data_IF_583974213939
#
_entry.id   IF_583974213939
#
_cell.length_a   1.000
_cell.length_b   1.000
_cell.length_c   1.000
_cell.angle_alpha   90.00
_cell.angle_beta   90.00
_cell.angle_gamma   90.00
#
_symmetry.space_group_name_H-M   'P 1'
#
loop_
_entity.id
_entity.type
_entity.pdbx_description
1 polymer ?
#
# COMPACT_ATOMS: atom_id res chain seq x y z
N UNK A 1 -21.00 -12.86 -23.68
CA UNK A 1 -21.84 -13.99 -22.76
C UNK A 1 -22.15 -15.74 -23.00
N UNK A 2 -22.01 -15.68 -24.01
CA UNK A 2 -21.89 -17.40 -24.64
C UNK A 2 -20.67 -18.07 -24.03
N UNK A 3 -19.50 -17.21 -24.71
CA UNK A 3 -18.49 -17.80 -23.74
C UNK A 3 -18.49 -17.99 -22.29
N UNK A 4 -18.73 -17.11 -21.42
CA UNK A 4 -18.93 -17.48 -19.77
C UNK A 4 -19.28 -18.51 -19.43
N UNK A 5 -20.64 -18.72 -20.81
CA UNK A 5 -21.44 -19.90 -20.24
C UNK A 5 -21.05 -21.36 -20.49
N UNK A 6 -20.09 -20.78 -21.90
CA UNK A 6 -19.48 -22.35 -22.48
C UNK A 6 -18.29 -23.06 -21.63
N UNK A 7 -17.50 -21.65 -21.15
CA UNK A 7 -16.66 -22.17 -20.06
C UNK A 7 -16.93 -22.28 -18.62
N UNK A 8 -18.27 -22.62 -18.20
CA UNK A 8 -19.00 -22.65 -16.76
C UNK A 8 -18.50 -21.59 -15.99
N UNK A 9 -17.98 -20.56 -16.70
CA UNK A 9 -17.96 -19.23 -15.76
C UNK A 9 -19.53 -18.38 -14.76
N UNK A 10 -20.03 -18.99 -15.39
CA UNK A 10 -21.52 -18.47 -15.32
C UNK A 10 -22.88 -19.34 -14.19
N UNK A 11 -22.74 -18.80 -12.84
CA UNK A 11 -23.31 -19.96 -12.07
C UNK A 11 -25.00 -19.08 -11.63
N UNK A 12 -25.38 -18.35 -12.66
CA UNK A 12 -26.40 -18.41 -12.96
C UNK A 12 -27.83 -19.22 -13.08
N UNK A 13 -28.28 -19.83 -12.22
CA UNK A 13 -29.31 -21.01 -11.84
C UNK A 13 -30.67 -20.32 -12.80
N UNK A 14 -30.91 -19.67 -13.93
CA UNK A 14 -31.88 -19.35 -13.93
C UNK A 14 -31.93 -19.37 -15.94
N UNK A 15 -32.61 -20.91 -15.79
CA UNK A 15 -33.20 -21.07 -17.32
C UNK A 15 -32.78 -20.86 -18.32
N UNK A 16 -31.09 -21.00 -19.02
CA UNK A 16 -30.50 -20.53 -20.18
C UNK A 16 -30.22 -21.57 -20.95
N UNK A 17 -31.20 -21.89 -21.77
CA UNK A 17 -31.17 -22.78 -23.15
C UNK A 17 -29.74 -23.23 -23.82
N UNK A 18 -28.08 -23.04 -23.06
CA UNK A 18 -26.95 -23.08 -23.24
C UNK A 18 -26.27 -23.87 -22.47
N UNK A 19 -26.38 -25.33 -22.86
CA UNK A 19 -25.86 -26.23 -22.53
C UNK A 19 -23.96 -26.24 -22.27
N UNK A 20 -24.00 -26.28 -20.64
CA UNK A 20 -22.60 -26.47 -20.20
C UNK A 20 -21.73 -27.21 -21.49
N UNK A 21 -20.56 -26.99 -21.60
CA UNK A 21 -19.39 -28.25 -21.61
C UNK A 21 -19.27 -29.44 -20.60
N UNK A 22 -20.10 -30.85 -20.61
CA UNK A 22 -19.18 -31.29 -19.72
C UNK A 22 -17.93 -31.81 -20.15
N UNK A 23 -17.11 -31.20 -19.72
CA UNK A 23 -15.64 -31.35 -19.96
C UNK A 23 -14.76 -31.52 -18.54
N UNK A 24 -13.55 -32.08 -18.41
CA UNK A 24 -12.93 -32.18 -17.12
C UNK A 24 -12.34 -30.90 -16.64
N UNK A 25 -11.93 -30.61 -15.71
CA UNK A 25 -11.52 -29.60 -15.48
C UNK A 25 -9.76 -29.30 -15.81
N UNK A 26 -9.28 -30.03 -16.26
CA UNK A 26 -7.81 -29.76 -17.14
C UNK A 26 -8.53 -29.70 -18.38
N UNK A 27 -9.28 -30.56 -19.46
CA UNK A 27 -9.61 -30.33 -20.60
C UNK A 27 -10.18 -28.66 -20.62
N UNK A 28 -11.00 -28.11 -19.57
CA UNK A 28 -11.49 -26.89 -19.61
C UNK A 28 -10.57 -25.67 -19.36
N UNK A 29 -9.20 -25.80 -18.83
CA UNK A 29 -8.53 -25.49 -18.67
C UNK A 29 -6.93 -25.36 -20.01
N UNK A 30 -7.04 -26.29 -20.60
CA UNK A 30 -6.60 -26.63 -21.84
C UNK A 30 -7.18 -25.71 -23.32
N UNK A 31 -8.84 -26.05 -22.62
CA UNK A 31 -9.46 -25.19 -23.89
C UNK A 31 -9.57 -23.61 -23.82
N UNK A 32 -9.44 -23.36 -22.58
CA UNK A 32 -9.41 -21.55 -22.58
C UNK A 32 -7.84 -21.41 -22.51
N UNK A 33 -7.21 -21.70 -22.21
CA UNK A 33 -5.58 -21.71 -22.80
C UNK A 33 -5.48 -21.33 -24.16
N UNK A 34 -5.80 -22.50 -24.95
CA UNK A 34 -6.02 -22.21 -26.67
C UNK A 34 -6.72 -21.35 -26.86
N UNK A 35 -8.00 -21.01 -26.56
CA UNK A 35 -9.09 -20.13 -26.81
C UNK A 35 -8.26 -18.47 -26.54
N UNK A 36 -7.37 -18.60 -25.02
CA UNK A 36 -6.90 -16.92 -25.46
C UNK A 36 -5.80 -17.09 -26.05
N UNK A 37 -5.63 -17.78 -26.54
CA UNK A 37 -3.98 -18.09 -27.50
C UNK A 37 -4.48 -17.57 -28.74
N UNK A 38 -5.94 -18.23 -29.23
CA UNK A 38 -6.49 -18.01 -30.69
C UNK A 38 -6.87 -16.62 -30.71
N UNK A 39 -7.34 -15.79 -28.99
CA UNK A 39 -7.89 -14.65 -29.27
C UNK A 39 -6.55 -13.87 -29.32
N UNK A 40 -5.81 -13.73 -28.85
CA UNK A 40 -4.49 -13.21 -28.76
C UNK A 40 -3.90 -12.81 -30.16
N UNK A 41 -3.99 -13.48 -31.28
CA UNK A 41 -3.28 -14.29 -32.03
C UNK A 41 -4.41 -12.90 -33.37
N UNK A 42 -5.69 -13.39 -33.24
CA UNK A 42 -6.53 -12.31 -33.79
C UNK A 42 -6.49 -10.81 -33.61
N UNK A 43 -6.25 -10.61 -32.02
CA UNK A 43 -5.87 -9.40 -31.85
C UNK A 43 -4.42 -8.53 -32.26
N UNK A 44 -3.92 -9.80 -32.88
CA UNK A 44 -2.93 -9.06 -33.05
C UNK A 44 -1.39 -8.95 -31.99
N UNK A 45 -1.49 -10.10 -30.83
CA UNK A 45 -0.32 -10.50 -30.41
C UNK A 45 -0.09 -11.57 -31.28
N UNK A 46 1.41 -11.33 -31.35
CA UNK A 46 2.55 -12.43 -31.91
C UNK A 46 3.20 -13.27 -31.02
N UNK A 47 2.81 -14.15 -30.84
CA UNK A 47 3.28 -15.33 -30.05
C UNK A 47 5.35 -15.80 -30.38
N UNK A 48 5.32 -16.10 -31.63
CA UNK A 48 6.58 -16.59 -32.14
C UNK A 48 7.76 -14.73 -31.75
N UNK A 49 7.49 -13.92 -32.27
CA UNK A 49 7.63 -12.66 -31.99
C UNK A 49 7.34 -11.01 -31.37
N UNK A 50 7.30 -12.07 -30.10
CA UNK A 50 6.24 -10.35 -29.03
C UNK A 50 6.55 -9.47 -29.17
N UNK A 51 7.43 -8.92 -29.72
CA UNK A 51 7.65 -7.39 -29.88
C UNK A 51 7.40 -6.87 -30.93
N UNK A 52 7.20 -7.50 -31.89
CA UNK A 52 5.77 -6.99 -33.19
C UNK A 52 4.92 -7.22 -33.20
N UNK A 53 4.42 -7.79 -31.75
CA UNK A 53 2.66 -7.69 -31.36
C UNK A 53 2.30 -6.02 -32.03
N UNK A 54 1.11 -6.14 -32.52
CA UNK A 54 0.70 -4.60 -32.08
C UNK A 54 -1.30 -5.04 -32.10
N UNK A 55 -1.74 -4.13 -31.73
CA UNK A 55 -2.85 -4.23 -31.09
C UNK A 55 -3.86 -3.71 -32.84
N UNK A 56 -4.48 -4.84 -33.37
CA UNK A 56 -4.78 -4.14 -34.55
C UNK A 56 -6.51 -4.09 -35.05
N UNK A 57 -6.98 -4.74 -33.89
CA UNK A 57 -8.70 -4.58 -33.30
C UNK A 57 -9.17 -4.30 -32.15
N UNK A 58 -8.59 -3.24 -32.04
CA UNK A 58 -9.17 -2.32 -30.63
C UNK A 58 -10.38 -3.09 -29.90
N UNK A 59 -11.67 -2.88 -31.12
CA UNK A 59 -13.00 -3.27 -30.06
C UNK A 59 -12.76 -4.29 -29.63
N UNK A 60 -12.25 -5.28 -30.51
CA UNK A 60 -12.37 -6.81 -29.86
C UNK A 60 -11.45 -7.11 -28.86
N UNK A 61 -10.05 -6.39 -28.58
CA UNK A 61 -9.20 -6.72 -27.56
C UNK A 61 -10.22 -5.87 -26.11
N UNK A 62 -10.78 -4.76 -26.74
CA UNK A 62 -11.82 -4.21 -25.48
C UNK A 62 -12.81 -5.64 -24.83
N UNK A 63 -13.09 -6.06 -25.66
CA UNK A 63 -14.93 -6.63 -25.53
C UNK A 63 -14.23 -8.09 -24.64
N UNK A 64 -12.89 -9.18 -25.65
CA UNK A 64 -12.70 -10.21 -25.48
C UNK A 64 -11.26 -10.46 -24.33
N UNK A 65 -10.73 -9.21 -24.25
CA UNK A 65 -9.42 -9.36 -22.89
C UNK A 65 -9.88 -9.05 -21.98
N UNK A 66 -10.24 -6.90 -21.86
CA UNK A 66 -10.39 -6.13 -21.05
C UNK A 66 -11.74 -6.98 -19.86
N UNK A 67 -13.04 -6.91 -21.37
CA UNK A 67 -14.24 -6.55 -20.35
C UNK A 67 -15.21 -8.13 -19.83
N UNK A 68 -13.82 -9.10 -20.58
CA UNK A 68 -14.37 -10.21 -20.30
C UNK A 68 -13.32 -10.71 -18.85
N UNK A 69 -13.89 -11.38 -17.50
CA UNK A 69 -13.59 -11.46 -16.18
C UNK A 69 -13.25 -13.19 -16.19
N UNK A 70 -13.18 -13.95 -17.65
CA UNK A 70 -13.18 -15.46 -17.57
C UNK A 70 -11.87 -15.33 -17.68
N UNK A 71 -10.78 -14.87 -17.98
CA UNK A 71 -9.25 -14.51 -17.92
C UNK A 71 -8.50 -14.59 -16.23
N UNK A 72 -9.16 -13.85 -15.70
CA UNK A 72 -8.41 -13.27 -13.66
C UNK A 72 -9.19 -14.19 -13.35
N UNK A 73 -10.30 -15.08 -13.66
CA UNK A 73 -10.89 -16.54 -13.11
C UNK A 73 -9.84 -17.67 -13.52
N UNK A 74 -9.12 -17.45 -14.41
CA UNK A 74 -9.05 -19.01 -15.00
C UNK A 74 -7.46 -19.43 -14.08
N UNK A 75 -7.20 -20.68 -14.79
CA UNK A 75 -5.96 -21.23 -13.71
C UNK A 75 -4.78 -20.18 -14.47
N UNK A 76 -3.93 -20.43 -13.19
CA UNK A 76 -2.71 -19.50 -13.16
C UNK A 76 -1.87 -19.21 -14.64
N UNK A 77 -1.69 -20.86 -14.81
CA UNK A 77 -1.11 -20.27 -16.44
C UNK A 77 -1.60 -19.65 -17.40
N UNK A 78 -2.90 -19.79 -17.49
CA UNK A 78 -3.99 -18.87 -18.38
C UNK A 78 -3.47 -17.14 -18.04
N UNK A 79 -3.64 -16.80 -16.23
CA UNK A 79 -3.37 -15.59 -16.00
C UNK A 79 -1.72 -15.26 -16.36
N UNK A 80 -1.25 -16.04 -16.54
CA UNK A 80 0.58 -15.16 -16.71
C UNK A 80 0.02 -14.81 -17.71
N UNK A 81 -0.53 -15.59 -18.95
CA UNK A 81 -0.64 -15.31 -20.82
C UNK A 81 -1.36 -13.86 -20.83
N UNK A 82 -2.47 -13.90 -19.64
CA UNK A 82 -3.02 -12.60 -19.86
C UNK A 82 -2.64 -11.41 -19.36
N UNK A 83 -1.71 -11.34 -18.52
CA UNK A 83 -0.74 -10.42 -17.88
C UNK A 83 0.32 -9.97 -18.49
N UNK A 84 0.62 -10.93 -19.24
CA UNK A 84 2.20 -10.84 -19.58
C UNK A 84 1.56 -9.98 -21.07
N UNK A 85 0.87 -10.41 -22.01
CA UNK A 85 0.41 -9.67 -22.92
C UNK A 85 0.38 -8.07 -22.66
N UNK A 86 -0.44 -7.59 -21.67
CA UNK A 86 -0.23 -6.84 -21.92
C UNK A 86 1.16 -5.81 -21.13
N UNK A 87 2.05 -6.14 -20.43
CA UNK A 87 3.49 -5.95 -20.79
C UNK A 87 3.82 -5.70 -21.66
N UNK A 88 3.68 -6.63 -22.81
CA UNK A 88 4.13 -6.39 -24.26
C UNK A 88 3.73 -5.21 -25.15
N UNK A 89 2.26 -5.62 -24.86
CA UNK A 89 1.75 -4.32 -25.87
C UNK A 89 2.27 -2.69 -25.34
N UNK A 90 2.09 -2.58 -23.20
CA UNK A 90 2.44 -1.44 -23.14
C UNK A 90 4.41 -0.86 -23.47
N UNK A 91 5.25 -1.71 -23.22
CA UNK A 91 6.42 -1.08 -23.14
C UNK A 91 7.57 -2.12 -23.99
N UNK A 92 7.42 -3.63 -24.35
CA UNK A 92 7.98 -4.38 -24.80
C UNK A 92 7.80 -4.10 -26.48
N UNK A 93 6.96 -4.25 -27.14
CA UNK A 93 6.63 -3.87 -28.40
C UNK A 93 7.08 -3.17 -29.32
N UNK A 94 7.54 -2.68 -30.41
CA UNK A 94 7.76 -1.79 -31.45
C UNK A 94 6.77 -1.07 -31.69
N UNK A 95 5.91 -1.17 -31.14
CA UNK A 95 4.46 -0.38 -31.56
C UNK A 95 4.03 0.42 -30.23
N UNK A 96 4.55 -0.29 -29.06
CA UNK A 96 4.12 0.48 -27.34
C UNK A 96 3.91 1.98 -27.80
N UNK A 97 4.22 2.87 -28.15
CA UNK A 97 3.39 3.91 -27.98
C UNK A 97 1.99 4.09 -28.38
N UNK A 98 1.68 3.52 -29.51
CA UNK A 98 0.27 3.19 -30.77
C UNK A 98 -0.06 2.37 -29.67
N UNK A 99 0.03 1.06 -29.31
CA UNK A 99 -0.76 0.27 -28.67
C UNK A 99 -1.00 0.86 -27.15
N UNK A 100 -0.07 1.51 -26.58
CA UNK A 100 -0.61 2.64 -24.96
C UNK A 100 -1.43 3.41 -25.27
N UNK A 101 -1.75 4.09 -26.32
CA UNK A 101 -2.69 5.25 -26.91
C UNK A 101 -4.33 4.07 -27.23
N UNK A 102 -4.00 3.01 -27.30
CA UNK A 102 -5.17 2.58 -27.71
C UNK A 102 -5.61 2.21 -26.02
N UNK A 103 -4.54 1.40 -25.52
CA UNK A 103 -4.73 1.49 -23.93
C UNK A 103 -5.43 2.43 -22.99
N UNK A 104 -4.97 3.61 -23.22
CA UNK A 104 -5.52 4.33 -22.29
C UNK A 104 -6.79 4.93 -22.90
N UNK A 105 -7.37 4.90 -23.89
CA UNK A 105 -8.73 5.01 -24.26
C UNK A 105 -9.60 3.90 -23.91
N UNK A 106 -9.36 2.70 -24.01
CA UNK A 106 -9.98 1.90 -23.44
C UNK A 106 -10.04 1.70 -21.80
N UNK A 107 -9.23 2.36 -21.14
CA UNK A 107 -9.39 2.93 -19.77
C UNK A 107 -8.79 1.75 -18.92
N UNK A 108 -7.70 0.82 -19.40
CA UNK A 108 -7.82 -0.60 -18.77
C UNK A 108 -7.50 -0.57 -17.41
N UNK A 109 -6.64 0.60 -17.06
CA UNK A 109 -6.60 0.78 -15.29
C UNK A 109 -7.21 1.07 -14.66
N UNK A 110 -8.19 1.90 -14.95
CA UNK A 110 -9.66 1.63 -14.14
C UNK A 110 -10.75 0.89 -14.37
N UNK A 111 -10.63 -0.28 -15.62
CA UNK A 111 -11.60 -1.60 -15.62
C UNK A 111 -10.95 -2.42 -15.17
N UNK A 112 -8.72 -2.72 -14.82
CA UNK A 112 -8.95 -3.60 -13.93
C UNK A 112 -8.97 -3.12 -12.29
N UNK A 113 -8.85 -2.20 -11.94
CA UNK A 113 -8.82 -1.74 -10.59
C UNK A 113 -10.61 -1.71 -10.32
N UNK A 114 -11.78 -1.62 -11.22
CA UNK A 114 -12.92 -2.01 -11.05
C UNK A 114 -13.23 -3.53 -11.13
N UNK A 115 -12.70 -4.72 -11.91
CA UNK A 115 -12.42 -5.78 -11.52
C UNK A 115 -12.06 -5.95 -9.96
N UNK A 116 -10.92 -5.45 -9.64
CA UNK A 116 -10.13 -6.03 -8.07
C UNK A 116 -11.46 -5.98 -6.80
N UNK A 117 -12.53 -5.20 -7.63
CA UNK A 117 -13.66 -4.85 -6.42
C UNK A 117 -13.90 -5.70 -5.86
N UNK A 118 -14.40 -6.63 -7.30
CA UNK A 118 -15.76 -7.51 -7.47
C UNK A 118 -14.98 -8.90 -7.53
N UNK A 119 -13.70 -9.08 -7.56
CA UNK A 119 -13.12 -10.45 -7.84
C UNK A 119 -11.88 -10.32 -6.83
N UNK A 120 -11.87 -12.20 -6.43
CA UNK A 120 -10.67 -12.31 -5.25
C UNK A 120 -9.30 -12.92 -6.63
N UNK A 121 -8.69 -12.07 -5.73
CA UNK A 121 -7.10 -12.38 -6.43
C UNK A 121 -5.92 -13.72 -5.53
N UNK A 122 -6.03 -14.23 -6.62
CA UNK A 122 -4.64 -15.59 -5.96
C UNK A 122 -3.47 -14.68 -5.31
N UNK A 123 -3.10 -15.86 -4.44
CA UNK A 123 -1.77 -14.83 -4.33
C UNK A 123 -0.36 -15.65 -5.33
N UNK A 124 -0.64 -16.76 -6.40
CA UNK A 124 -0.08 -17.73 -7.08
C UNK A 124 -0.18 -16.42 -8.18
N UNK A 125 -0.88 -15.28 -8.54
CA UNK A 125 -0.92 -14.62 -9.67
C UNK A 125 -1.00 -13.39 -9.55
N UNK A 126 -0.66 -12.94 -8.47
CA UNK A 126 -0.51 -11.51 -8.04
C UNK A 126 0.45 -10.69 -8.03
N UNK A 127 1.61 -11.03 -8.53
CA UNK A 127 2.91 -10.82 -9.15
C UNK A 127 2.70 -10.52 -10.46
N UNK A 128 1.72 -11.25 -11.25
CA UNK A 128 1.65 -11.15 -12.63
C UNK A 128 1.05 -10.27 -12.58
N UNK A 129 0.02 -9.99 -11.80
CA UNK A 129 -1.09 -8.82 -11.80
C UNK A 129 0.04 -7.47 -11.65
N UNK A 130 0.39 -7.28 -10.67
CA UNK A 130 0.96 -5.91 -10.51
C UNK A 130 2.05 -5.45 -11.38
N UNK A 131 2.63 -6.36 -11.86
CA UNK A 131 3.70 -6.46 -12.91
C UNK A 131 3.12 -5.70 -13.93
N UNK A 132 2.24 -6.56 -14.64
CA UNK A 132 1.17 -5.79 -15.75
C UNK A 132 0.77 -4.87 -15.24
N UNK A 133 -0.02 -4.45 -14.32
CA UNK A 133 -1.07 -3.24 -14.07
C UNK A 133 0.03 -2.33 -13.77
N UNK A 134 1.28 -2.23 -12.61
CA UNK A 134 2.21 -0.95 -12.27
C UNK A 134 2.55 -0.86 -13.96
N UNK A 135 2.96 -1.19 -14.87
CA UNK A 135 3.40 -0.72 -16.38
C UNK A 135 2.23 -0.09 -17.04
N UNK A 136 1.47 -0.54 -16.91
CA UNK A 136 -0.11 -0.02 -17.44
C UNK A 136 -0.48 1.37 -16.72
N UNK A 137 0.04 1.30 -15.68
CA UNK A 137 -0.22 2.30 -14.66
C UNK A 137 0.89 3.74 -14.77
N UNK A 138 2.39 3.22 -15.48
CA UNK A 138 3.22 3.91 -15.77
C UNK A 138 3.63 4.74 -17.31
N UNK A 139 3.06 3.48 -18.07
CA UNK A 139 2.99 4.34 -19.17
C UNK A 139 1.21 5.16 -19.71
N UNK A 140 0.81 5.41 -18.67
CA UNK A 140 -0.24 6.74 -18.75
C UNK A 140 -0.82 7.09 -17.22
N UNK A 141 0.44 7.92 -16.69
CA UNK A 141 0.15 8.39 -15.28
C UNK A 141 -0.44 9.82 -15.68
N UNK A 142 -1.89 9.76 -16.07
CA UNK A 142 -2.73 10.80 -15.91
C UNK A 142 -3.58 11.20 -14.50
N UNK A 143 -4.08 12.30 -14.52
CA UNK A 143 -5.14 12.56 -13.73
C UNK A 143 -5.98 11.90 -13.10
N UNK A 144 -6.47 11.44 -14.65
CA UNK A 144 -8.01 10.42 -14.17
C UNK A 144 -7.54 9.19 -13.96
N UNK A 145 -6.57 8.76 -14.20
CA UNK A 145 -5.76 7.25 -13.18
C UNK A 145 -5.31 7.46 -11.88
N UNK A 146 -4.70 8.42 -11.31
CA UNK A 146 -4.33 9.14 -10.41
C UNK A 146 -5.72 9.45 -9.22
N UNK A 147 -6.72 9.48 -9.86
CA UNK A 147 -8.14 10.03 -8.72
C UNK A 147 -8.52 8.48 -8.95
N UNK A 148 -7.94 7.48 -9.69
CA UNK A 148 -8.65 6.21 -9.57
C UNK A 148 -8.42 5.40 -8.71
N UNK A 149 -6.75 5.41 -8.77
CA UNK A 149 -5.99 4.63 -7.70
C UNK A 149 -6.11 5.09 -6.17
N UNK A 150 -6.35 6.36 -5.95
CA UNK A 150 -6.80 6.95 -5.16
C UNK A 150 -8.23 6.73 -4.44
N UNK A 151 -9.11 6.61 -5.57
CA UNK A 151 -10.61 6.18 -4.64
C UNK A 151 -10.54 4.40 -4.56
N UNK A 152 -10.00 3.63 -5.68
CA UNK A 152 -9.49 2.72 -5.35
C UNK A 152 -9.04 2.04 -3.92
N UNK A 153 -7.98 2.96 -3.14
CA UNK A 153 -7.03 2.81 -2.45
C UNK A 153 -8.10 2.79 -1.00
N UNK A 154 -8.82 4.40 -1.34
CA UNK A 154 -9.77 4.76 -0.22
C UNK A 154 -10.70 3.23 -0.03
N UNK A 155 -11.34 3.18 -1.35
CA UNK A 155 -12.28 1.84 -1.44
C UNK A 155 -11.49 0.64 -0.55
N UNK A 156 -10.54 0.12 -0.88
CA UNK A 156 -9.70 -1.11 -0.13
C UNK A 156 -9.58 -0.99 1.27
N UNK A 157 -9.31 0.60 1.93
CA UNK A 157 -9.43 0.50 3.45
C UNK A 157 -10.67 0.75 4.42
N UNK A 158 -11.88 1.11 3.06
CA UNK A 158 -12.67 1.17 4.10
C UNK A 158 -13.51 0.21 4.08
N UNK A 159 -13.77 0.13 6.04
CA UNK A 159 -14.30 -0.96 6.51
C UNK A 159 -15.69 -0.42 6.32
N UNK A 160 -16.92 -1.33 5.71
CA UNK A 160 -17.90 -1.11 5.63
C UNK A 160 -18.64 -1.24 7.12
N UNK A 161 -18.88 0.20 8.05
CA UNK A 161 -19.62 -0.21 9.27
C UNK A 161 -20.36 -1.36 9.40
N UNK A 162 -20.20 -2.42 10.22
CA UNK A 162 -21.32 -3.39 10.25
C UNK A 162 -22.62 -2.62 10.64
N UNK A 163 -23.51 -2.35 9.54
CA UNK A 163 -24.79 -1.50 9.11
C UNK A 163 -25.62 -2.49 10.49
N UNK A 164 -26.13 -2.68 11.94
CA UNK A 164 -26.94 -3.18 12.52
C UNK A 164 -27.86 -1.69 12.30
N UNK A 165 -29.32 -2.66 11.29
CA UNK A 165 -30.25 -1.47 10.87
C UNK A 165 -30.72 -0.24 11.82
N UNK A 166 -30.14 0.65 11.50
CA UNK A 166 -30.07 1.84 12.14
C UNK A 166 -31.92 2.32 11.96
N UNK A 167 -32.98 1.35 12.01
CA UNK A 167 -34.35 1.64 12.15
C UNK A 167 -35.08 0.27 12.85
N UNK A 168 -35.47 0.05 13.59
CA UNK A 168 -36.27 -0.74 14.15
C UNK A 168 -37.70 -0.48 13.00
N UNK A 169 -37.69 -2.11 12.28
CA UNK A 169 -38.66 -1.88 11.45
C UNK A 169 -40.24 -2.52 12.10
N UNK A 170 -41.07 -1.66 11.80
CA UNK A 170 -42.41 -1.74 12.47
C UNK A 170 -42.83 -3.41 12.31
N UNK A 171 -43.56 -4.21 13.05
CA UNK A 171 -43.49 -5.52 12.17
C UNK A 171 -44.91 -5.42 11.82
N UNK A 172 -46.01 -4.29 10.86
CA UNK A 172 -46.74 -4.50 10.51
C UNK A 172 -47.01 -3.89 8.75
N UNK A 173 -45.17 -4.13 8.30
CA UNK A 173 -45.47 -4.67 6.81
C UNK A 173 -45.44 -5.88 6.39
N UNK A 174 -46.14 -6.72 6.39
CA UNK A 174 -46.34 -8.24 6.17
C UNK A 174 -47.92 -7.87 4.95
N UNK A 175 -47.78 -6.95 3.76
CA UNK A 175 -48.96 -7.00 2.57
C UNK A 175 -47.83 -6.94 1.34
N UNK A 176 -47.79 -7.83 0.82
CA UNK A 176 -48.14 -7.73 -0.93
C UNK A 176 -47.63 -6.62 -1.40
N UNK A 177 -46.58 -6.61 -2.23
CA UNK A 177 -46.42 -5.46 -3.57
C UNK A 177 -45.81 -6.42 -4.54
N UNK A 178 -46.48 -6.92 -5.97
CA UNK A 178 -45.48 -7.41 -6.87
C UNK A 178 -45.14 -6.31 -7.64
N UNK A 179 -43.90 -5.62 -7.93
CA UNK A 179 -43.22 -5.29 -8.83
C UNK A 179 -41.65 -5.61 -9.04
N UNK A 180 -41.13 -5.81 -9.96
CA UNK A 180 -39.85 -6.64 -10.33
C UNK A 180 -38.62 -4.94 -10.18
N UNK A 181 -38.29 -4.81 -8.99
CA UNK A 181 -36.95 -3.73 -8.80
C UNK A 181 -35.92 -4.11 -9.50
N UNK A 182 -34.96 -3.47 -9.91
CA UNK A 182 -33.74 -4.88 -10.21
C UNK A 182 -32.36 -4.34 -9.02
N UNK A 183 -32.53 -6.31 -8.50
CA UNK A 183 -31.69 -6.55 -7.49
C UNK A 183 -30.47 -5.93 -7.59
N UNK A 184 -29.87 -4.92 -7.05
CA UNK A 184 -28.53 -4.60 -6.69
C UNK A 184 -27.56 -5.95 -6.03
N UNK A 185 -26.47 -6.76 -7.24
CA UNK A 185 -25.92 -7.82 -6.64
C UNK A 185 -25.64 -7.54 -5.29
N UNK A 186 -26.25 -8.17 -4.29
CA UNK A 186 -25.70 -8.16 -3.05
C UNK A 186 -24.00 -8.95 -3.00
N UNK A 187 -22.85 -8.61 -2.94
CA UNK A 187 -22.01 -9.17 -2.50
C UNK A 187 -22.01 -10.66 -2.38
N UNK A 188 -21.22 -11.65 -2.76
CA UNK A 188 -21.52 -12.82 -2.48
C UNK A 188 -20.71 -12.96 -0.92
N UNK A 189 -21.40 -13.34 -0.27
CA UNK A 189 -20.61 -13.91 1.09
C UNK A 189 -19.56 -14.86 0.92
N UNK A 190 -18.57 -14.77 1.53
CA UNK A 190 -17.14 -15.42 1.83
C UNK A 190 -16.93 -16.53 0.91
N UNK A 191 -16.29 -16.63 0.00
CA UNK A 191 -15.78 -17.60 -1.02
C UNK A 191 -14.74 -18.05 -0.12
N UNK A 192 -14.34 -18.13 1.09
CA UNK A 192 -13.72 -18.78 2.20
C UNK A 192 -13.68 -19.68 2.59
N UNK A 193 -15.29 -20.25 2.39
CA UNK A 193 -15.37 -21.49 2.64
C UNK A 193 -15.31 -22.79 1.38
N UNK A 194 -15.38 -22.53 0.24
CA UNK A 194 -15.15 -23.19 -0.72
C UNK A 194 -13.41 -23.25 -0.72
N UNK A 195 -12.65 -21.96 -0.76
CA UNK A 195 -11.61 -21.84 -1.00
C UNK A 195 -10.65 -22.51 0.22
N UNK A 196 -10.68 -23.20 1.08
CA UNK A 196 -9.74 -24.10 2.15
C UNK A 196 -9.79 -25.47 1.90
N UNK A 197 -10.85 -25.57 0.87
CA UNK A 197 -11.23 -26.97 0.11
C UNK A 197 -10.02 -27.78 -1.03
N UNK A 198 -9.54 -26.07 -1.01
CA UNK A 198 -8.49 -26.39 -2.62
C UNK A 198 -7.36 -26.15 -2.34
N UNK A 199 -6.74 -25.37 -1.08
CA UNK A 199 -5.52 -24.85 -0.17
C UNK A 199 -5.02 -23.43 -1.17
N UNK A 200 -6.10 -22.95 -2.27
CA UNK A 200 -5.53 -21.56 -2.40
C UNK A 200 -5.75 -20.84 -1.93
N UNK A 201 -4.58 -19.58 -0.86
CA UNK A 201 -4.78 -18.64 -0.60
C UNK A 201 -5.12 -17.35 -1.57
N UNK A 202 -6.18 -16.61 -1.31
CA UNK A 202 -6.50 -15.27 -1.77
C UNK A 202 -6.04 -13.98 -0.81
N UNK A 203 -5.65 -13.18 -1.51
CA UNK A 203 -5.42 -11.79 -0.92
C UNK A 203 -6.96 -11.17 -0.46
N UNK A 204 -6.90 -10.43 0.76
CA UNK A 204 -8.01 -9.71 1.15
C UNK A 204 -8.14 -8.31 0.96
N UNK A 205 -9.19 -7.39 0.57
CA UNK A 205 -9.22 -6.70 -0.29
C UNK A 205 -8.25 -5.15 0.36
N UNK A 206 -7.74 -5.44 1.76
CA UNK A 206 -6.82 -4.32 2.50
C UNK A 206 -5.06 -4.67 1.90
N UNK A 207 -5.15 -5.85 1.61
CA UNK A 207 -3.47 -6.56 1.22
C UNK A 207 -3.66 -6.16 0.18
N UNK A 208 -4.24 -6.24 -1.20
CA UNK A 208 -4.51 -5.76 -2.18
C UNK A 208 -4.68 -4.32 -2.41
N UNK A 209 -5.17 -3.74 -1.56
CA UNK A 209 -4.93 -1.98 -1.34
C UNK A 209 -3.82 -1.48 -0.77
N UNK A 210 -2.84 -2.22 -0.03
CA UNK A 210 -1.62 -2.08 0.38
C UNK A 210 -0.37 -1.76 -0.54
N UNK A 211 -0.69 -3.26 -1.32
CA UNK A 211 0.31 -3.34 -2.37
C UNK A 211 0.48 -2.55 -3.98
N UNK A 212 -1.21 -1.71 -4.00
CA UNK A 212 -1.61 -0.72 -5.48
C UNK A 212 -1.01 0.69 -4.48
N UNK A 213 -1.37 1.26 -3.31
CA UNK A 213 -0.36 1.79 -2.63
C UNK A 213 1.12 1.83 -2.15
N UNK A 214 1.78 0.86 -2.19
CA UNK A 214 3.05 0.94 -2.37
C UNK A 214 3.93 1.21 -3.54
N UNK A 215 3.09 0.37 -4.77
CA UNK A 215 3.51 0.48 -6.10
C UNK A 215 2.87 2.13 -6.64
N UNK A 216 1.91 2.93 -6.49
CA UNK A 216 1.77 3.87 -6.20
C UNK A 216 2.65 5.09 -5.27
N UNK A 217 2.81 4.89 -3.94
CA UNK A 217 4.16 6.02 -3.52
C UNK A 217 5.54 5.70 -4.24
N UNK A 218 5.70 4.34 -4.79
CA UNK A 218 7.16 4.58 -5.59
C UNK A 218 7.22 5.28 -6.94
N UNK A 219 5.87 5.30 -7.61
CA UNK A 219 5.69 5.85 -8.63
C UNK A 219 5.97 7.63 -8.24
N UNK A 220 4.97 7.70 -7.22
CA UNK A 220 5.11 9.46 -7.13
C UNK A 220 6.42 10.02 -6.43
N UNK A 221 7.09 8.89 -5.92
CA UNK A 221 8.37 9.09 -5.11
C UNK A 221 9.26 8.97 -5.94
N UNK A 222 9.51 9.14 -7.41
CA UNK A 222 10.26 8.40 -8.34
C UNK A 222 11.66 9.55 -8.09
N UNK A 223 12.96 9.02 -8.10
CA UNK A 223 14.11 9.78 -7.90
C UNK A 223 14.22 10.34 -9.02
N UNK A 224 14.57 11.61 -9.13
CA UNK A 224 15.22 12.46 -10.24
C UNK A 224 13.79 13.62 -10.98
N UNK A 225 12.39 12.51 -10.68
CA UNK A 225 10.99 12.91 -11.19
C UNK A 225 10.36 13.33 -10.50
N UNK A 226 10.23 15.13 -10.29
CA UNK A 226 8.91 15.96 -9.70
C UNK A 226 7.63 15.52 -10.63
N UNK A 227 7.71 15.62 -11.77
CA UNK A 227 6.13 15.95 -12.59
C UNK A 227 4.79 15.11 -12.31
N UNK A 228 5.47 13.70 -11.64
CA UNK A 228 4.47 13.07 -11.25
C UNK A 228 3.96 13.40 -10.08
N UNK A 229 4.51 13.82 -8.35
CA UNK A 229 4.26 14.23 -7.39
C UNK A 229 3.72 15.99 -7.54
N UNK A 230 4.19 16.55 -8.58
CA UNK A 230 3.11 17.83 -9.19
C UNK A 230 1.89 17.82 -9.80
N UNK A 231 1.55 16.43 -10.45
CA UNK A 231 0.54 16.20 -10.60
C UNK A 231 -0.70 15.77 -9.99
N UNK A 232 0.16 14.82 -9.09
CA UNK A 232 -0.53 14.28 -7.97
C UNK A 232 -1.40 15.93 -6.97
N UNK A 233 -0.73 16.81 -6.94
CA UNK A 233 -0.74 17.46 -5.67
C UNK A 233 -1.67 18.27 -6.24
N UNK A 234 -2.43 18.47 -7.70
CA UNK A 234 -3.16 19.20 -8.51
C UNK A 234 -4.69 18.10 -8.48
N UNK A 235 -4.46 16.95 -8.01
CA UNK A 235 -4.89 15.61 -8.64
C UNK A 235 -6.25 15.38 -7.04
N UNK A 236 -5.23 15.37 -5.99
CA UNK A 236 -5.88 14.25 -4.93
C UNK A 236 -5.34 15.67 -3.73
N UNK A 237 -6.72 15.68 -3.09
CA UNK A 237 -6.55 16.27 -1.56
C UNK A 237 -5.48 16.14 -1.02
N UNK A 238 -4.63 16.81 0.02
CA UNK A 238 -4.05 16.72 1.31
C UNK A 238 -4.55 15.31 2.33
N UNK A 239 -5.63 16.14 2.41
CA UNK A 239 -6.78 15.78 3.57
C UNK A 239 -7.00 14.19 3.49
N UNK A 240 -6.34 13.13 1.72
CA UNK A 240 -6.49 12.24 1.44
C UNK A 240 -5.10 11.16 2.06
N UNK A 241 -3.44 11.95 2.10
CA UNK A 241 -2.45 11.71 2.59
C UNK A 241 -3.11 11.70 4.22
N UNK A 242 -3.46 12.60 4.87
CA UNK A 242 -3.98 12.63 6.55
C UNK A 242 -4.47 11.28 6.87
N UNK A 243 -5.65 10.97 5.96
CA UNK A 243 -6.79 9.92 6.07
C UNK A 243 -5.97 8.64 6.44
N UNK A 244 -4.46 8.42 5.22
CA UNK A 244 -3.65 7.34 5.10
C UNK A 244 -3.23 7.15 6.45
N UNK A 245 -2.49 8.54 7.30
CA UNK A 245 -2.13 8.64 8.34
C UNK A 245 -2.81 7.92 9.43
N UNK A 246 -4.47 7.65 9.74
CA UNK A 246 -5.36 7.62 9.84
C UNK A 246 -5.54 5.78 10.28
N UNK A 247 -4.73 4.81 9.39
CA UNK A 247 -4.76 3.59 9.88
C UNK A 247 -4.09 2.88 10.27
N UNK A 248 -4.46 2.29 10.73
CA UNK A 248 -3.46 1.29 12.11
C UNK A 248 -1.93 0.26 11.62
N UNK A 249 -2.19 0.54 10.03
CA UNK A 249 -1.23 -0.32 9.49
C UNK A 249 -0.41 0.60 9.09
N UNK A 250 1.13 -0.11 9.72
CA UNK A 250 2.19 0.75 9.19
C UNK A 250 2.69 0.55 8.43
N UNK A 251 2.67 -0.12 7.34
CA UNK A 251 3.14 -0.15 5.86
C UNK A 251 2.16 1.02 4.95
N UNK A 252 1.10 1.27 5.70
CA UNK A 252 0.03 2.63 5.27
C UNK A 252 0.38 3.39 5.64
N UNK A 253 0.72 4.06 6.49
CA UNK A 253 1.28 4.78 7.76
C UNK A 253 2.66 5.70 6.86
N UNK A 254 3.58 4.46 6.85
CA UNK A 254 4.87 4.53 5.90
C UNK A 254 4.51 5.21 4.39
N UNK A 255 3.78 4.46 3.69
CA UNK A 255 3.29 5.16 2.30
C UNK A 255 2.77 6.28 2.15
N UNK A 256 1.75 6.37 3.11
CA UNK A 256 1.53 7.51 3.11
C UNK A 256 2.22 8.85 3.32
N UNK A 257 3.23 8.75 4.48
CA UNK A 257 4.01 9.93 4.91
C UNK A 257 4.94 10.52 3.95
N UNK A 258 5.71 9.22 3.38
CA UNK A 258 6.46 9.08 2.10
C UNK A 258 5.76 9.93 0.97
N UNK A 259 5.04 9.53 0.51
CA UNK A 259 4.31 10.45 -0.36
C UNK A 259 3.80 11.95 -0.02
N UNK A 260 3.59 12.31 1.67
CA UNK A 260 3.40 13.56 1.76
C UNK A 260 4.61 14.10 2.25
N UNK A 261 5.86 13.62 2.02
CA UNK A 261 7.28 14.37 2.24
C UNK A 261 7.55 14.80 1.01
N UNK A 262 7.42 14.23 -0.06
CA UNK A 262 7.50 14.75 -1.09
C UNK A 262 6.53 15.44 -1.45
N UNK A 263 5.73 15.69 -1.59
CA UNK A 263 4.84 16.56 -1.71
C UNK A 263 4.89 18.01 -0.95
N UNK A 264 5.54 18.02 0.25
CA UNK A 264 5.60 18.90 0.58
C UNK A 264 6.91 19.93 0.42
N UNK A 265 7.91 19.16 0.22
CA UNK A 265 9.34 19.39 0.19
C UNK A 265 9.42 19.67 -1.56
N UNK A 266 8.73 19.20 -2.65
CA UNK A 266 8.89 19.43 -3.80
C UNK A 266 8.01 20.61 -4.28
N UNK A 267 6.85 21.62 -3.08
CA UNK A 267 6.31 22.54 -3.48
C UNK A 267 6.51 23.30 -3.07
N UNK A 268 7.15 23.71 -1.75
CA UNK A 268 8.12 24.63 -0.65
C UNK A 268 7.38 25.04 -0.06
N UNK A 269 7.49 26.41 0.78
CA UNK A 269 7.06 27.14 1.81
C UNK A 269 5.58 27.15 1.53
N UNK A 270 5.43 27.33 0.31
CA UNK A 270 4.21 28.63 -0.10
C UNK A 270 2.64 27.37 0.18
N UNK A 271 3.37 25.61 -0.07
CA UNK A 271 2.41 24.94 0.08
C UNK A 271 2.51 24.65 1.27
N UNK A 272 3.73 24.39 1.76
CA UNK A 272 3.85 24.04 3.41
C UNK A 272 3.36 25.05 4.93
N UNK A 273 3.18 26.27 4.47
CA UNK A 273 2.15 26.83 5.04
C UNK A 273 0.32 26.75 5.26
N UNK A 274 0.11 26.10 3.40
CA UNK A 274 -1.40 25.93 3.80
C UNK A 274 -1.36 24.79 4.29
N UNK A 275 -0.53 23.45 4.33
CA UNK A 275 -0.89 22.98 4.99
C UNK A 275 -0.74 22.57 6.64
N UNK A 276 -0.08 23.57 7.30
CA UNK A 276 0.32 24.01 8.81
C UNK A 276 -0.87 24.49 8.77
N UNK A 277 -1.09 25.81 8.48
CA UNK A 277 -2.37 27.28 9.01
C UNK A 277 -3.67 26.58 8.66
N UNK A 278 -3.59 26.28 7.37
CA UNK A 278 -5.71 25.72 6.80
C UNK A 278 -5.98 24.62 6.92
N UNK A 279 -5.04 23.87 6.33
CA UNK A 279 -5.19 22.07 7.25
C UNK A 279 -5.12 21.77 8.64
N UNK A 280 -4.12 22.17 9.40
CA UNK A 280 -3.78 21.57 10.98
C UNK A 280 -3.14 20.41 10.44
N UNK A 281 -2.01 20.81 8.77
CA UNK A 281 -1.39 19.24 9.04
C UNK A 281 -0.62 18.35 9.68
N UNK A 282 0.48 19.62 10.20
CA UNK A 282 1.28 19.23 11.14
C UNK A 282 0.68 18.63 12.37
N UNK A 283 -0.46 19.16 13.06
CA UNK A 283 -1.03 18.84 14.40
C UNK A 283 -1.47 17.59 13.89
N UNK A 284 -2.19 17.68 12.91
CA UNK A 284 -2.66 15.87 12.87
C UNK A 284 -1.62 14.59 12.37
N UNK A 285 -0.49 15.23 11.40
CA UNK A 285 0.65 14.24 12.07
C UNK A 285 0.88 13.78 13.02
N UNK A 286 1.13 15.11 14.30
CA UNK A 286 1.80 14.25 15.34
C UNK A 286 1.13 13.56 16.02
N UNK A 287 -0.27 13.58 16.04
CA UNK A 287 -1.03 13.07 16.51
C UNK A 287 -1.35 11.27 16.36
N UNK A 288 -1.26 11.71 14.70
CA UNK A 288 -1.26 10.47 14.11
C UNK A 288 -0.26 9.25 14.26
N UNK A 289 1.59 10.12 13.82
CA UNK A 289 2.46 9.48 14.12
C UNK A 289 2.74 9.46 15.01
N UNK A 290 2.36 9.41 16.27
CA UNK A 290 3.41 9.70 17.48
C UNK A 290 3.08 8.05 18.40
N UNK A 291 2.59 7.53 17.53
CA UNK A 291 2.23 5.86 17.74
C UNK A 291 2.88 5.01 17.24
N UNK A 292 3.56 5.40 16.17
CA UNK A 292 4.60 4.90 15.41
C UNK A 292 6.48 5.74 15.22
N UNK A 293 6.53 5.42 16.42
CA UNK A 293 7.79 6.30 17.29
C UNK A 293 8.47 4.77 17.19
N UNK A 294 8.64 3.65 17.24
CA UNK A 294 9.26 2.37 17.06
C UNK A 294 9.54 2.22 15.86
N UNK A 295 9.13 3.08 14.66
CA UNK A 295 9.28 2.49 13.41
C UNK A 295 10.11 2.95 12.66
N UNK A 296 11.72 2.72 12.74
CA UNK A 296 12.96 3.58 11.88
C UNK A 296 12.82 3.94 10.54
N UNK A 297 12.26 3.54 9.84
CA UNK A 297 11.61 4.08 8.27
C UNK A 297 10.73 5.36 8.47
N UNK A 298 10.00 5.72 9.44
CA UNK A 298 9.78 7.07 9.58
C UNK A 298 10.28 8.13 9.84
N UNK A 299 10.99 8.10 10.81
CA UNK A 299 12.05 9.15 11.63
C UNK A 299 12.77 9.54 10.15
N UNK A 300 13.67 9.33 8.80
CA UNK A 300 14.32 9.95 7.96
C UNK A 300 13.08 10.70 7.46
N UNK A 301 11.63 9.91 7.20
CA UNK A 301 10.90 10.68 6.42
C UNK A 301 10.18 11.83 7.03
N UNK A 302 10.21 11.90 7.99
CA UNK A 302 10.17 13.55 9.14
C UNK A 302 11.12 14.43 9.02
N UNK A 303 12.21 13.71 9.09
CA UNK A 303 13.80 14.81 8.96
C UNK A 303 13.68 15.33 7.57
N UNK A 304 13.19 14.69 6.35
CA UNK A 304 13.22 15.08 5.35
C UNK A 304 12.10 15.96 5.24
N UNK A 305 11.02 16.19 5.66
CA UNK A 305 10.32 17.61 5.83
C UNK A 305 11.01 18.37 6.81
N UNK A 306 11.54 18.27 8.02
CA UNK A 306 12.02 19.15 8.63
C UNK A 306 13.13 20.41 8.02
N UNK A 307 13.80 19.46 7.32
CA UNK A 307 15.63 20.24 7.01
C UNK A 307 15.13 20.01 5.29
N UNK A 308 14.00 19.70 4.89
CA UNK A 308 13.37 20.38 2.85
C UNK A 308 14.34 19.41 2.64
N UNK A 309 15.01 18.11 2.69
CA UNK A 309 15.22 17.01 2.17
C UNK A 309 14.23 15.97 1.34
N UNK A 310 14.95 16.50 0.05
CA UNK A 310 13.96 15.05 -1.36
C UNK A 310 13.75 13.79 -0.80
N UNK A 311 12.72 13.44 -0.15
CA UNK A 311 12.53 11.92 0.58
C UNK A 311 12.64 10.80 -0.50
N UNK A 312 12.96 11.11 -1.64
CA UNK A 312 13.27 10.18 -3.00
C UNK A 312 14.87 9.80 -2.86
N UNK A 313 15.24 10.49 -2.53
CA UNK A 313 16.59 10.60 -2.38
C UNK A 313 17.64 9.93 -1.02
N UNK A 314 16.23 9.43 -0.28
CA UNK A 314 16.92 8.68 0.65
C UNK A 314 17.13 7.24 0.48
N UNK A 315 18.28 7.01 0.64
CA UNK A 315 18.45 5.29 0.72
C UNK A 315 18.01 4.19 1.76
N UNK A 316 16.61 4.24 1.57
CA UNK A 316 15.94 3.08 2.85
C UNK A 316 16.70 2.07 3.09
N UNK A 317 17.50 1.30 1.88
CA UNK A 317 18.32 0.02 2.15
C UNK A 317 19.53 0.19 3.47
N UNK A 318 19.78 1.04 3.68
CA UNK A 318 20.45 1.49 4.77
C UNK A 318 19.87 1.29 6.45
N UNK A 319 21.01 1.00 6.75
CA UNK A 319 21.02 1.04 8.77
C UNK A 319 20.24 2.29 8.83
N UNK A 320 19.19 2.31 10.20
CA UNK A 320 18.87 3.37 11.11
C UNK A 320 19.92 3.71 12.32
N UNK A 321 20.92 4.22 11.84
CA UNK A 321 21.93 4.93 12.50
C UNK A 321 22.27 6.24 12.77
N UNK A 322 23.27 7.01 13.93
CA UNK A 322 23.70 8.02 13.76
C UNK A 322 24.39 8.53 12.54
N UNK A 323 25.01 7.62 11.93
CA UNK A 323 25.96 7.97 11.11
C UNK A 323 25.26 8.27 9.68
N UNK A 324 24.47 7.72 9.44
CA UNK A 324 23.73 7.42 8.57
C UNK A 324 22.70 8.51 8.23
N UNK A 325 22.28 8.94 9.43
CA UNK A 325 21.45 10.18 9.39
C UNK A 325 22.57 11.44 9.53
N UNK A 326 23.40 11.68 10.25
CA UNK A 326 24.43 12.74 10.13
C UNK A 326 24.84 13.25 8.81
N UNK A 327 25.09 11.86 7.46
CA UNK A 327 25.76 12.33 6.22
C UNK A 327 24.70 12.53 5.96
N UNK A 328 23.47 12.07 5.93
CA UNK A 328 21.81 12.36 5.52
C UNK A 328 21.78 14.47 5.62
N UNK A 329 21.69 14.54 6.75
CA UNK A 329 21.25 15.73 7.34
C UNK A 329 22.21 16.56 8.09
N UNK A 330 22.91 15.97 8.77
CA UNK A 330 24.26 16.74 9.38
C UNK A 330 24.29 18.18 8.96
N UNK A 331 24.36 18.32 8.05
CA UNK A 331 24.81 19.66 7.54
C UNK A 331 23.37 21.12 7.03
N UNK A 332 22.39 20.16 7.18
CA UNK A 332 21.29 20.45 6.19
C UNK A 332 20.36 22.29 7.84
N UNK A 333 20.23 22.87 6.94
CA UNK A 333 19.37 23.84 7.61
C UNK A 333 17.87 23.47 7.60
N UNK A 334 17.35 23.98 9.08
CA UNK A 334 15.95 23.73 9.29
C UNK A 334 15.05 24.37 8.26
N UNK A 335 14.44 24.08 7.61
CA UNK A 335 13.49 24.18 6.15
C UNK A 335 12.02 24.63 6.54
N UNK A 336 11.17 23.38 7.44
CA UNK A 336 9.98 23.46 7.75
C UNK A 336 10.00 23.28 9.23
N UNK A 337 9.89 24.52 10.20
CA UNK A 337 10.06 24.65 11.51
C UNK A 337 9.00 23.72 12.02
N UNK A 338 7.32 24.19 11.76
CA UNK A 338 5.93 23.37 12.49
C UNK A 338 6.06 22.07 12.20
N UNK A 339 6.83 21.27 11.71
CA UNK A 339 7.06 20.28 11.38
C UNK A 339 8.13 19.47 12.43
N UNK A 340 8.43 20.27 13.71
CA UNK A 340 9.25 19.79 14.44
C UNK A 340 8.08 18.85 15.69
N UNK A 341 7.09 20.04 15.46
CA UNK A 341 6.07 19.29 16.96
C UNK A 341 5.73 17.51 16.36
N UNK A 342 5.66 17.38 15.34
CA UNK A 342 5.80 15.76 15.03
C UNK A 342 6.64 15.04 15.33
N UNK A 343 7.95 15.52 14.86
CA UNK A 343 9.25 14.89 16.00
C UNK A 343 9.08 14.75 17.40
N UNK A 344 8.76 15.95 18.03
CA UNK A 344 8.87 16.32 19.25
C UNK A 344 7.63 15.27 19.98
N UNK A 345 6.22 14.64 19.16
CA UNK A 345 5.56 14.24 19.63
C UNK A 345 5.69 12.47 19.09
N UNK A 346 6.50 12.07 18.57
CA UNK A 346 7.27 11.19 18.46
C UNK A 346 7.82 10.55 19.74
N UNK A 347 9.17 11.71 19.95
CA UNK A 347 10.10 11.30 20.80
C UNK A 347 9.54 11.51 22.31
N UNK A 348 8.43 12.24 22.34
CA UNK A 348 7.53 12.33 23.72
C UNK A 348 6.84 10.94 24.05
N UNK A 349 5.98 10.49 22.98
CA UNK A 349 5.60 9.49 23.47
C UNK A 349 5.92 8.09 22.81
N UNK A 350 7.27 8.24 22.89
CA UNK A 350 8.29 6.75 22.60
C UNK A 350 8.72 6.90 23.94
N UNK A 351 9.38 7.84 24.60
CA UNK A 351 10.10 8.30 25.62
C UNK A 351 8.90 7.52 26.77
N UNK A 352 7.72 8.15 26.98
CA UNK A 352 6.59 7.39 27.80
C UNK A 352 6.27 6.27 27.49
N UNK A 353 6.03 5.43 26.20
CA UNK A 353 6.07 3.92 26.22
C UNK A 353 7.42 3.48 26.90
N UNK A 354 8.62 3.78 27.14
CA UNK A 354 9.86 2.98 27.05
C UNK A 354 9.66 3.02 28.89
N UNK A 355 9.26 4.53 29.26
CA UNK A 355 10.05 4.94 30.81
C UNK A 355 8.31 3.25 31.55
N UNK A 356 6.97 3.41 30.59
CA UNK A 356 5.84 2.67 31.32
C UNK A 356 6.41 1.27 31.62
N UNK A 357 7.01 0.42 30.70
CA UNK A 357 7.87 -0.60 30.52
C UNK A 357 8.88 -1.24 31.19
N UNK A 358 10.19 0.46 31.45
CA UNK A 358 10.86 0.29 32.64
C UNK A 358 10.41 0.17 34.04
N UNK A 359 8.87 0.73 34.54
CA UNK A 359 8.17 0.62 35.90
C UNK A 359 7.95 -0.57 36.21
N UNK A 360 8.52 -1.70 36.02
CA UNK A 360 7.97 -3.04 36.46
C UNK A 360 9.86 -3.11 37.64
N UNK A 361 9.42 -2.73 38.89
CA UNK A 361 10.30 -3.06 39.86
C UNK A 361 9.97 -4.48 40.66
N UNK A 362 8.54 -4.83 40.83
CA UNK A 362 8.18 -5.70 41.82
C UNK A 362 6.65 -5.93 41.45
N UNK A 363 6.76 -6.57 40.76
CA UNK A 363 5.25 -7.73 40.16
C UNK A 363 5.11 -8.47 41.29
N UNK A 364 4.03 -8.77 42.44
CA UNK A 364 4.08 -9.56 43.50
C UNK A 364 3.12 -10.70 42.88
N UNK A 365 4.45 -11.89 42.45
CA UNK A 365 4.23 -12.85 42.78
C UNK A 365 5.36 -13.76 42.78
N UNK A 366 5.39 -14.89 43.88
CA UNK A 366 6.16 -15.47 44.17
C UNK A 366 7.61 -15.55 44.31
N UNK A 367 8.25 -15.57 45.56
CA UNK A 367 9.67 -16.01 46.48
C UNK A 367 10.06 -16.79 45.32
N UNK A 368 11.36 -17.07 45.06
CA UNK A 368 12.04 -17.81 44.31
C UNK A 368 13.60 -17.24 45.06
N UNK A 369 14.56 -18.20 45.83
CA UNK A 369 15.33 -18.35 46.23
C UNK A 369 16.75 -17.36 45.28
N UNK A 370 17.42 -16.50 46.16
CA UNK A 370 18.44 -15.57 45.62
C UNK A 370 19.93 -16.74 45.14
N UNK A 371 19.36 -17.82 45.54
CA UNK A 371 20.50 -18.50 44.66
C UNK A 371 20.20 -18.92 42.86
N UNK A 372 19.31 -18.81 42.66
CA UNK A 372 18.34 -18.60 41.15
C UNK A 372 18.97 -17.41 40.17
N UNK A 373 18.99 -16.02 40.78
CA UNK A 373 19.33 -14.54 40.63
C UNK A 373 20.66 -14.62 40.00
N UNK A 374 21.61 -15.23 40.46
CA UNK A 374 23.07 -15.19 39.97
C UNK A 374 23.07 -15.73 38.97
N UNK A 375 22.55 -17.18 38.18
CA UNK A 375 22.53 -17.39 37.51
C UNK A 375 22.14 -17.47 35.48
N UNK A 376 21.21 -16.34 36.24
CA UNK A 376 20.35 -15.59 35.00
C UNK A 376 21.34 -14.59 34.07
N UNK A 377 22.39 -14.11 35.00
CA UNK A 377 23.14 -12.76 34.50
C UNK A 377 23.90 -13.57 33.97
N UNK A 378 24.85 -14.67 34.03
CA UNK A 378 25.90 -15.28 33.57
C UNK A 378 25.43 -15.59 31.98
N UNK A 379 24.46 -15.68 31.36
CA UNK A 379 23.52 -16.28 30.09
C UNK A 379 23.20 -15.25 29.36
N UNK A 380 22.54 -14.19 29.78
CA UNK A 380 22.82 -12.91 28.77
C UNK A 380 23.86 -12.91 28.32
N UNK A 381 23.77 -13.49 26.80
CA UNK A 381 24.62 -12.96 25.65
C UNK A 381 24.76 -11.71 25.33
N UNK A 382 25.09 -10.73 24.91
CA UNK A 382 24.90 -9.63 25.00
C UNK A 382 24.20 -9.19 23.61
N UNK A 383 22.99 -8.94 24.36
CA UNK A 383 22.18 -8.11 23.21
C UNK A 383 22.84 -6.93 22.54
N UNK A 384 23.69 -7.06 21.80
CA UNK A 384 24.22 -6.08 21.08
C UNK A 384 22.72 -5.04 20.48
N UNK A 385 22.77 -4.10 20.17
CA UNK A 385 21.63 -3.32 19.53
C UNK A 385 22.08 -3.27 18.41
N UNK A 386 20.89 -4.36 17.91
CA UNK A 386 21.14 -4.68 16.03
C UNK A 386 20.73 -3.07 15.55
N UNK A 387 21.74 -3.06 14.71
CA UNK A 387 21.53 -1.84 14.20
C UNK A 387 19.32 -2.37 13.33
N UNK A 388 18.58 -0.85 13.68
CA UNK A 388 17.94 -1.02 13.30
C UNK A 388 17.18 -1.12 11.65
N UNK A 389 16.93 -1.84 10.97
CA UNK A 389 16.70 -1.17 9.29
C UNK A 389 16.06 -0.58 9.05
N UNK A 390 16.53 0.78 8.17
CA UNK A 390 15.60 1.48 7.52
C UNK A 390 14.42 0.90 6.76
N UNK A 391 14.59 -0.04 6.14
CA UNK A 391 14.11 -0.86 4.85
C UNK A 391 12.56 -1.60 5.63
N UNK A 392 11.77 -0.96 5.37
CA UNK A 392 10.35 -0.87 5.63
C UNK A 392 9.76 -2.34 5.60
N UNK A 393 10.15 -3.36 4.94
CA UNK A 393 10.06 -4.80 4.85
C UNK A 393 10.55 -5.60 6.07
N UNK A 394 12.19 -4.77 6.22
CA UNK A 394 12.65 -5.45 7.23
C UNK A 394 12.30 -4.94 8.66
N UNK A 395 11.48 -3.84 8.58
CA UNK A 395 10.84 -2.74 10.21
C UNK A 395 9.90 -3.40 10.29
N UNK A 396 8.44 -4.12 9.12
CA UNK A 396 7.79 -4.51 9.66
C UNK A 396 7.60 -5.96 10.01
N UNK A 397 8.39 -7.16 9.37
CA UNK A 397 9.07 -8.30 9.87
C UNK A 397 9.50 -8.41 11.05
N UNK A 398 10.41 -7.54 11.79
CA UNK A 398 11.64 -7.35 12.97
C UNK A 398 9.73 -6.77 14.22
N UNK A 399 8.72 -6.49 13.39
CA UNK A 399 7.73 -5.60 14.67
C UNK A 399 7.00 -6.56 14.50
N UNK A 400 6.64 -7.52 13.83
CA UNK A 400 5.66 -9.07 13.81
C UNK A 400 6.36 -10.02 14.52
N UNK A 401 7.65 -10.20 14.90
CA UNK A 401 8.33 -10.86 15.64
C UNK A 401 8.44 -10.61 17.02
N UNK A 402 7.67 -9.82 17.45
CA UNK A 402 7.37 -9.19 19.03
C UNK A 402 5.89 -9.97 19.18
N UNK A 403 6.07 -10.94 20.03
CA UNK A 403 4.89 -11.27 20.96
C UNK A 403 4.53 -10.49 21.84
N UNK A 404 4.88 -9.63 22.83
CA UNK A 404 4.84 -9.11 23.96
C UNK A 404 5.01 -7.48 23.52
N UNK A 405 4.35 -6.21 23.81
CA UNK A 405 4.63 -5.11 23.39
C UNK A 405 6.01 -4.78 24.15
N UNK A 406 6.17 -5.41 25.40
CA UNK A 406 7.28 -4.62 26.60
C UNK A 406 8.79 -5.54 25.49
N UNK A 407 8.80 -6.56 25.06
CA UNK A 407 9.79 -6.78 24.58
C UNK A 407 9.86 -5.81 22.96
N UNK A 408 8.64 -5.57 22.10
CA UNK A 408 8.94 -4.69 21.20
C UNK A 408 9.52 -3.43 21.83
N UNK A 409 9.05 -2.68 22.40
CA UNK A 409 9.49 -1.05 23.48
C UNK A 409 11.04 -1.29 23.47
N UNK A 410 11.16 -2.05 24.43
CA UNK A 410 13.00 -2.56 25.15
C UNK A 410 13.47 -2.68 23.74
N UNK A 411 13.54 -3.54 22.40
CA UNK A 411 13.94 -3.25 21.48
C UNK A 411 13.96 -1.68 20.50
N UNK A 412 12.90 -1.14 20.74
CA UNK A 412 12.86 -0.30 19.47
C UNK A 412 13.38 1.02 20.48
N UNK A 413 13.85 1.32 21.95
CA UNK A 413 14.66 2.39 22.42
C UNK A 413 16.44 2.30 21.96
N UNK A 414 16.16 1.57 20.97
CA UNK A 414 17.49 1.98 20.53
C UNK A 414 16.92 3.48 19.56
N UNK A 415 16.16 3.12 18.65
CA UNK A 415 15.76 3.96 17.82
C UNK A 415 15.88 5.46 18.23
N UNK A 416 15.21 5.57 19.70
CA UNK A 416 14.70 6.84 20.32
C UNK A 416 16.12 7.40 20.86
N UNK A 417 17.06 6.38 21.25
CA UNK A 417 18.42 7.00 21.69
C UNK A 417 19.37 7.41 20.31
N UNK A 418 19.28 6.68 18.96
CA UNK A 418 19.94 7.28 17.90
C UNK A 418 19.23 8.50 17.66
N UNK A 419 17.81 8.73 17.30
CA UNK A 419 17.24 10.20 17.40
C UNK A 419 18.26 10.96 18.48
N UNK A 420 18.12 11.36 19.64
CA UNK A 420 17.92 11.79 20.85
C UNK A 420 19.67 12.74 20.47
N UNK A 421 20.36 11.31 20.24
CA UNK A 421 21.56 11.65 19.96
C UNK A 421 22.24 12.43 18.53
N UNK A 422 21.34 11.94 17.74
CA UNK A 422 21.39 12.67 16.18
C UNK A 422 20.79 13.72 16.51
N UNK A 423 19.94 15.01 17.40
CA UNK A 423 19.45 16.12 17.66
C UNK A 423 20.32 16.54 18.65
N UNK A 424 21.17 15.72 19.82
CA UNK A 424 22.08 16.82 20.52
C UNK A 424 23.35 16.68 19.86
N UNK A 425 23.55 15.67 18.82
CA UNK A 425 24.93 16.72 18.17
C UNK A 425 25.18 17.75 17.05
N UNK A 426 23.47 18.01 16.29
CA UNK A 426 23.45 18.70 15.55
C UNK A 426 23.02 20.27 16.69
N UNK A 427 22.14 20.27 17.87
CA UNK A 427 22.51 20.89 18.67
C UNK A 427 23.96 21.55 19.10
N UNK A 428 24.98 20.81 19.10
CA UNK A 428 26.10 20.89 19.57
C UNK A 428 27.07 21.64 18.40
N UNK A 429 26.92 21.13 17.15
CA UNK A 429 27.56 21.74 15.77
C UNK A 429 27.14 22.38 15.35
N UNK A 430 25.67 22.61 15.06
CA UNK A 430 25.11 23.72 14.45
C UNK A 430 24.29 24.57 15.36
N UNK A 431 24.96 26.00 15.16
CA UNK A 431 25.05 27.38 15.24
C UNK A 431 23.13 27.63 15.18
N UNK A 432 23.23 27.37 13.59
CA UNK A 432 21.68 27.59 13.00
C UNK A 432 20.81 26.81 13.44
N UNK A 433 21.28 25.27 13.85
CA UNK A 433 19.85 24.91 14.92
C UNK A 433 20.20 24.77 16.20
N UNK A 434 20.73 25.68 17.13
CA UNK A 434 20.41 25.75 18.41
C UNK A 434 20.08 26.93 18.27
N UNK A 435 20.09 27.97 17.13
CA UNK A 435 19.33 29.40 17.09
C UNK A 435 17.65 29.20 16.79
N UNK A 436 17.79 28.44 15.64
CA UNK A 436 15.91 28.01 15.89
C UNK A 436 15.38 26.93 17.34
N UNK A 437 16.92 26.35 18.08
CA UNK A 437 15.64 25.59 19.18
C UNK A 437 15.79 26.39 20.43
N UNK A 438 16.11 27.39 20.71
CA UNK A 438 16.34 28.52 21.79
C UNK A 438 14.84 29.19 21.34
N UNK A 439 14.21 28.98 19.85
CA UNK A 439 13.13 30.07 19.73
C UNK A 439 12.16 28.87 18.98
N UNK A 440 11.99 27.72 19.61
CA UNK A 440 10.82 26.82 19.35
C UNK A 440 9.76 26.68 20.69
N UNK A 441 9.30 26.51 20.15
CA UNK A 441 8.08 26.16 21.70
C UNK A 441 7.85 24.91 22.28
N UNK A 442 8.45 24.02 20.89
CA UNK A 442 8.42 22.61 20.93
C UNK A 442 10.21 21.73 21.50
N UNK A 443 10.51 22.40 21.90
CA UNK A 443 12.56 21.80 22.58
C UNK A 443 12.59 22.15 24.09
#
# INVERSE_FOLDING_TARGET
MLLRVKLGYDRSSGDSTVTRLQVSNEDRDRLAFQLLSLILGFVGYNHTEPMESFIINPLAYRILLIDLDIWRKSAPRIQELYYKQFVTFAVKSKYHEFNSRRLIRMRIVKRLLDAMKGEVVSEDTISHFMGAFEVLVASNFSQEVMRSLSLFITYAFHSQPSSLPRTPRPLSAISRSSTPVPRRRGTPTDPTAAAIASGLKFLTKKQLGVKVLSMYSRILCEKGNTTHIKKFARTVTNKWLLYLLAEDDPEVVVHGCKILARLLVTHGSNYTSKFAGKSGGFIIMSNRLKRFWDMPTLWPICFSILFGYDVAEINFDRNFDFFSLLETFGKRKVVYPDSLSVITAMLQHGLKDVMRHQDDPDSPATHIDPSFALKKHASSTELRPRASSMNLATALETRSNFSRDSERVASYASVLHTVIRFLSDLHARSTEFRDFALNSEWW
#
